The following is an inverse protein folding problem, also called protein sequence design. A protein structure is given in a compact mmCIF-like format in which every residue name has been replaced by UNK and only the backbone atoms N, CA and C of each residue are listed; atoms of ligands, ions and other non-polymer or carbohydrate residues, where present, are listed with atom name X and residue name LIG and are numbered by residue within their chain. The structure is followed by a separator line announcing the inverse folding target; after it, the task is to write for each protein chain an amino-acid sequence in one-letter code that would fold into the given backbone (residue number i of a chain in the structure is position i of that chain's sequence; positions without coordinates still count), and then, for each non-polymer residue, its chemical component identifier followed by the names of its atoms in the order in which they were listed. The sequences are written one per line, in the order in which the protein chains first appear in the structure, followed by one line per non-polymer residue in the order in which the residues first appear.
data_IF_519526412633
#
_entry.id   IF_519526412633
#
_cell.length_a   1.000
_cell.length_b   1.000
_cell.length_c   1.000
_cell.angle_alpha   90.00
_cell.angle_beta   90.00
_cell.angle_gamma   90.00
#
_symmetry.space_group_name_H-M   'P 1'
#
loop_
_entity.id
_entity.type
_entity.pdbx_description
1 polymer ?
#
# COMPACT_ATOMS: atom_id res chain seq x y z
N UNK A 1 -5.35 17.11 2.60
CA UNK A 1 -4.19 16.30 3.16
C UNK A 1 -3.49 16.37 2.09
N UNK A 2 -2.16 15.74 2.15
CA UNK A 2 -0.84 15.71 1.17
C UNK A 2 -0.33 14.23 1.61
N UNK A 3 0.37 13.74 0.29
CA UNK A 3 1.10 12.51 0.48
C UNK A 3 1.49 12.67 -0.86
N UNK A 4 3.17 12.71 -0.13
CA UNK A 4 4.39 12.53 -1.00
C UNK A 4 5.02 10.79 -1.02
N UNK A 5 5.51 10.76 -2.19
CA UNK A 5 5.73 8.93 -2.91
C UNK A 5 7.36 9.52 -2.31
N UNK A 6 7.64 9.24 -1.24
CA UNK A 6 9.12 8.79 -1.28
C UNK A 6 9.84 7.35 -1.55
N UNK A 7 8.91 6.62 -1.88
CA UNK A 7 9.85 5.53 -2.60
C UNK A 7 8.53 4.85 -3.90
N UNK A 8 8.91 4.73 -5.03
CA UNK A 8 8.59 3.68 -5.81
C UNK A 8 9.25 3.35 -6.76
N UNK A 9 8.94 2.21 -7.25
CA UNK A 9 9.30 1.39 -8.83
C UNK A 9 10.43 2.60 -9.99
N UNK A 10 9.87 3.80 -9.64
CA UNK A 10 9.99 4.47 -10.97
C UNK A 10 10.35 5.75 -10.48
N UNK A 11 11.23 6.78 -11.12
CA UNK A 11 11.14 8.40 -11.01
C UNK A 11 11.45 9.17 -12.05
N UNK A 12 10.81 10.09 -12.17
CA UNK A 12 10.96 11.20 -12.84
C UNK A 12 11.66 12.09 -12.67
N UNK A 13 12.78 12.80 -11.39
CA UNK A 13 13.68 13.34 -10.42
C UNK A 13 14.87 12.41 -10.43
N UNK A 14 15.84 12.85 -11.17
CA UNK A 14 17.41 12.30 -11.37
C UNK A 14 17.79 12.29 -10.25
N UNK A 15 17.35 13.29 -9.21
CA UNK A 15 18.29 13.23 -8.00
C UNK A 15 17.62 12.35 -6.54
N UNK A 16 16.63 11.62 -7.22
CA UNK A 16 15.65 10.62 -5.99
C UNK A 16 16.06 9.41 -6.88
N UNK A 17 16.51 8.73 -5.53
CA UNK A 17 16.22 7.14 -5.71
C UNK A 17 15.08 6.34 -6.06
N UNK A 18 14.95 6.00 -6.84
CA UNK A 18 13.47 4.95 -7.26
C UNK A 18 14.12 3.35 -6.93
N UNK A 19 13.57 2.61 -6.15
CA UNK A 19 13.55 0.83 -5.82
C UNK A 19 12.29 0.09 -6.01
N UNK A 20 12.63 -1.27 -6.13
CA UNK A 20 11.59 -2.20 -5.72
C UNK A 20 11.12 -1.95 -4.55
N UNK A 21 9.85 -1.07 -4.57
CA UNK A 21 8.95 -1.14 -3.36
C UNK A 21 7.89 0.41 -2.88
N UNK A 22 7.48 0.70 -2.01
CA UNK A 22 6.69 1.53 -1.38
C UNK A 22 6.80 2.04 -0.53
N UNK A 23 7.04 3.33 -0.09
CA UNK A 23 6.94 4.03 0.29
C UNK A 23 6.54 5.83 0.61
N UNK A 24 5.17 5.89 1.64
CA UNK A 24 4.68 7.29 1.45
C UNK A 24 4.50 8.11 2.76
N UNK A 25 4.36 9.27 2.25
CA UNK A 25 4.83 10.50 3.67
C UNK A 25 3.65 10.99 3.68
N UNK A 26 2.74 11.30 4.69
CA UNK A 26 1.13 11.54 4.27
C UNK A 26 0.35 12.79 5.34
N UNK A 27 0.31 13.87 5.07
CA UNK A 27 0.02 14.85 6.13
C UNK A 27 -1.41 14.59 6.07
N UNK A 28 -2.15 14.40 7.12
CA UNK A 28 -3.87 14.54 7.56
C UNK A 28 -4.46 15.16 8.99
N UNK A 29 -4.85 16.09 8.74
CA UNK A 29 -5.04 17.06 9.70
C UNK A 29 -3.73 17.51 10.98
N UNK A 30 -4.11 17.24 11.42
CA UNK A 30 -2.16 17.22 12.51
C UNK A 30 -1.18 16.45 12.32
N UNK A 31 -1.45 15.12 11.69
CA UNK A 31 -0.73 14.32 11.72
C UNK A 31 0.06 13.96 10.90
N UNK A 32 1.49 13.48 11.01
CA UNK A 32 2.15 13.03 9.64
C UNK A 32 2.36 11.07 10.37
N UNK A 33 2.08 10.60 9.16
CA UNK A 33 1.87 9.54 9.07
C UNK A 33 3.37 8.76 7.75
N UNK A 34 4.04 8.11 8.15
CA UNK A 34 4.79 7.33 7.55
C UNK A 34 3.82 5.88 6.57
N UNK A 35 3.90 5.56 5.72
CA UNK A 35 3.09 4.11 5.27
C UNK A 35 3.78 3.93 4.43
N UNK A 36 4.43 2.24 4.95
CA UNK A 36 5.59 1.46 4.07
C UNK A 36 6.55 2.36 4.38
N UNK A 37 8.15 1.28 4.34
CA UNK A 37 9.53 2.38 4.06
C UNK A 37 10.41 1.19 2.91
N UNK A 38 9.61 1.28 2.37
CA UNK A 38 10.44 0.05 0.95
C UNK A 38 11.40 -0.75 1.17
N UNK A 39 12.13 -0.62 0.45
CA UNK A 39 13.33 -2.04 0.26
C UNK A 39 14.11 -2.08 1.48
N UNK A 40 14.66 -0.74 1.13
CA UNK A 40 15.91 -0.23 1.65
C UNK A 40 16.31 1.13 3.03
N UNK A 41 17.35 1.84 2.67
CA UNK A 41 17.23 3.31 2.94
C UNK A 41 16.88 4.26 2.08
N UNK A 42 16.64 4.05 1.28
CA UNK A 42 15.98 5.36 -0.09
C UNK A 42 14.99 6.06 0.25
N UNK A 43 13.68 5.86 1.37
CA UNK A 43 13.23 6.22 1.75
C UNK A 43 13.38 7.08 2.75
N UNK A 44 14.75 7.54 3.41
CA UNK A 44 15.33 8.28 4.15
C UNK A 44 15.73 9.41 3.47
N UNK A 45 16.66 8.74 2.35
CA UNK A 45 17.42 10.00 1.37
C UNK A 45 16.72 10.97 0.63
N UNK A 46 15.70 10.21 0.02
CA UNK A 46 14.57 10.67 -0.57
C UNK A 46 13.52 11.68 0.47
N UNK A 47 13.36 11.52 1.34
CA UNK A 47 12.46 12.42 2.18
C UNK A 47 13.29 13.45 2.43
N UNK A 48 14.63 13.64 3.01
CA UNK A 48 15.64 14.77 3.23
C UNK A 48 15.47 15.57 2.33
N UNK A 49 15.48 14.82 0.78
CA UNK A 49 15.58 15.46 -0.48
C UNK A 49 14.23 16.82 -0.76
N UNK A 50 12.96 16.04 -0.35
CA UNK A 50 11.55 16.11 -0.29
C UNK A 50 11.50 17.09 0.81
N UNK A 51 12.31 17.19 1.52
CA UNK A 51 11.59 18.28 2.85
C UNK A 51 10.84 17.50 3.59
N UNK A 52 10.83 16.21 3.85
CA UNK A 52 10.08 15.77 4.91
C UNK A 52 11.30 15.26 5.96
N UNK A 53 11.08 15.52 7.40
CA UNK A 53 11.77 15.32 8.73
C UNK A 53 11.12 14.28 9.15
N UNK A 54 11.63 12.50 8.82
CA UNK A 54 11.43 11.65 9.36
C UNK A 54 11.12 11.49 11.17
N UNK A 55 12.17 12.56 11.67
CA UNK A 55 12.08 12.17 12.95
C UNK A 55 10.89 13.11 13.75
N UNK A 56 10.09 13.76 12.99
CA UNK A 56 8.74 14.32 13.01
C UNK A 56 7.37 13.78 13.03
N UNK A 57 7.59 11.87 12.30
CA UNK A 57 6.62 11.09 11.77
C UNK A 57 5.73 10.77 13.73
N UNK A 58 4.61 11.42 13.18
CA UNK A 58 3.63 10.69 14.67
C UNK A 58 3.57 9.27 14.58
N UNK A 59 3.08 8.76 13.63
CA UNK A 59 2.85 7.55 13.61
C UNK A 59 3.40 6.61 12.37
N UNK A 60 3.82 5.06 12.44
CA UNK A 60 3.91 4.41 10.81
C UNK A 60 3.58 3.36 10.93
N UNK A 61 2.94 2.87 9.33
CA UNK A 61 2.08 1.71 9.45
C UNK A 61 2.55 1.13 8.37
N UNK A 62 2.82 -0.45 8.56
CA UNK A 62 3.87 -1.41 7.72
C UNK A 62 1.85 -1.70 6.91
N UNK A 63 2.22 -1.65 5.87
CA UNK A 63 0.62 -2.54 5.14
C UNK A 63 1.04 -3.81 5.09
N UNK A 64 2.18 -4.80 5.10
CA UNK A 64 2.20 -6.05 5.11
C UNK A 64 3.62 -6.77 5.60
N UNK A 65 3.41 -8.16 5.61
CA UNK A 65 5.10 -8.62 6.15
C UNK A 65 6.17 -8.68 4.58
N UNK A 66 6.27 -8.19 3.80
CA UNK A 66 7.30 -8.03 2.73
C UNK A 66 8.03 -6.91 2.59
N UNK A 67 9.36 -7.76 2.29
CA UNK A 67 11.10 -7.01 3.02
C UNK A 67 11.00 -5.66 1.81
N UNK A 68 10.10 -5.73 0.50
CA UNK A 68 9.80 -4.27 0.07
C UNK A 68 8.86 -2.99 0.14
N UNK A 69 8.23 -3.75 1.51
CA UNK A 69 7.52 -2.52 2.16
C UNK A 69 8.00 -2.26 3.46
N UNK A 70 8.51 -3.24 4.06
CA UNK A 70 9.14 -3.01 5.67
C UNK A 70 10.55 -3.17 5.69
N UNK A 71 11.20 -3.55 4.61
CA UNK A 71 12.66 -3.84 4.63
C UNK A 71 13.12 -2.47 5.14
N UNK A 72 12.98 -1.01 4.93
CA UNK A 72 13.62 0.36 5.98
C UNK A 72 13.10 0.25 7.60
N UNK A 73 12.36 -0.58 7.87
CA UNK A 73 11.80 -0.79 9.07
C UNK A 73 13.23 -0.55 9.94
N UNK A 74 14.07 -0.57 10.02
CA UNK A 74 15.12 -1.17 11.17
C UNK A 74 15.92 0.65 10.71
N UNK A 75 16.18 1.27 9.10
CA UNK A 75 16.38 2.50 9.36
C UNK A 75 15.94 3.47 10.15
N UNK A 76 14.21 3.35 9.82
CA UNK A 76 12.97 4.21 10.68
C UNK A 76 13.46 4.41 12.14
N UNK A 77 13.35 3.18 12.34
CA UNK A 77 13.66 2.94 13.94
C UNK A 77 14.89 3.65 14.26
N UNK A 78 15.84 3.88 13.57
CA UNK A 78 17.21 4.71 14.52
C UNK A 78 16.83 6.48 13.72
N UNK A 79 16.30 6.87 12.70
CA UNK A 79 15.65 8.37 13.11
C UNK A 79 14.94 8.78 13.36
N UNK A 80 13.32 7.77 13.89
CA UNK A 80 12.65 8.55 14.74
C UNK A 80 12.42 7.52 16.02
N UNK A 81 12.66 8.01 17.25
CA UNK A 81 12.87 7.57 18.51
C UNK A 81 11.40 7.46 19.08
N UNK A 82 10.20 7.44 18.48
CA UNK A 82 9.07 8.21 19.50
C UNK A 82 7.60 7.33 18.64
N UNK A 83 7.81 7.61 17.26
CA UNK A 83 6.49 7.15 16.82
C UNK A 83 6.19 5.75 17.20
N UNK A 84 4.71 5.35 17.25
CA UNK A 84 4.37 4.26 17.34
C UNK A 84 4.40 3.59 15.68
N UNK A 85 4.80 2.31 15.69
CA UNK A 85 4.58 1.36 14.29
C UNK A 85 3.79 -0.29 13.84
N UNK A 86 2.30 0.39 13.41
CA UNK A 86 1.37 -0.62 13.71
C UNK A 86 1.83 -1.55 12.49
N UNK A 87 1.91 -2.78 13.27
CA UNK A 87 1.96 -3.75 11.83
C UNK A 87 1.61 -4.68 12.10
N UNK A 88 0.14 -5.43 11.06
CA UNK A 88 -0.67 -6.97 11.25
C UNK A 88 -0.01 -7.98 12.10
N UNK A 89 -0.73 -8.77 13.63
CA UNK A 89 0.28 -9.91 14.02
C UNK A 89 0.88 -10.64 13.20
N UNK A 90 0.62 -11.01 12.22
CA UNK A 90 1.13 -11.87 11.28
C UNK A 90 2.00 -11.36 10.31
N UNK A 91 2.64 -10.30 10.41
CA UNK A 91 3.36 -9.71 9.57
C UNK A 91 4.86 -9.92 9.46
N UNK A 92 5.09 -10.62 10.95
CA UNK A 92 6.56 -11.22 10.80
C UNK A 92 6.55 -12.64 10.66
N UNK A 93 5.32 -13.68 10.36
CA UNK A 93 5.39 -14.72 9.75
C UNK A 93 6.58 -14.63 8.53
N UNK A 94 7.48 -16.00 8.29
CA UNK A 94 8.01 -16.20 6.62
C UNK A 94 7.07 -16.30 5.99
N UNK A 95 7.76 -15.31 4.91
CA UNK A 95 6.96 -15.28 3.61
C UNK A 95 7.96 -15.53 2.59
N UNK A 96 7.82 -16.34 1.40
CA UNK A 96 8.52 -16.32 0.33
C UNK A 96 7.96 -16.54 -1.02
N UNK A 97 9.11 -16.26 -1.88
CA UNK A 97 8.25 -16.28 -3.22
C UNK A 97 9.44 -17.26 -3.86
N UNK A 98 8.20 -18.85 -4.66
CA UNK A 98 9.11 -19.85 -4.72
C UNK A 98 9.17 -20.75 -3.14
N UNK A 99 10.08 -21.49 -3.78
CA UNK A 99 10.46 -22.54 -2.67
C UNK A 99 11.69 -22.27 -1.62
N UNK A 100 12.08 -20.81 -2.38
CA UNK A 100 13.35 -20.63 -2.12
C UNK A 100 13.83 -19.10 -1.27
N UNK A 101 13.64 -18.19 -2.23
CA UNK A 101 13.40 -16.45 -1.89
C UNK A 101 13.11 -16.23 -0.55
N UNK A 102 13.48 -15.71 0.60
CA UNK A 102 12.99 -15.39 1.53
C UNK A 102 12.29 -14.01 1.46
N UNK A 103 11.24 -13.14 1.21
CA UNK A 103 10.53 -12.07 1.32
C UNK A 103 9.81 -11.64 2.08
N UNK A 104 10.01 -11.93 3.61
CA UNK A 104 9.61 -11.34 4.81
C UNK A 104 10.41 -10.26 5.76
N UNK A 105 10.11 -9.96 6.62
CA UNK A 105 10.85 -9.31 7.39
C UNK A 105 11.90 -9.53 8.09
N UNK A 106 12.79 -8.42 8.44
CA UNK A 106 13.87 -9.05 9.08
C UNK A 106 13.45 -9.81 9.89
N UNK A 107 13.39 -11.07 11.20
CA UNK A 107 13.46 -11.52 12.56
C UNK A 107 13.40 -10.94 13.54
N UNK A 108 15.01 -10.22 13.29
CA UNK A 108 16.00 -9.27 14.45
C UNK A 108 14.51 -8.04 14.84
N UNK A 109 13.82 -7.68 14.56
CA UNK A 109 12.87 -6.59 14.39
C UNK A 109 11.76 -6.97 15.01
N UNK A 110 11.52 -8.39 15.22
CA UNK A 110 10.31 -8.65 16.13
C UNK A 110 10.53 -8.23 17.41
N UNK A 111 9.32 -8.74 18.18
CA UNK A 111 8.99 -7.71 19.71
C UNK A 111 9.86 -6.43 20.19
N UNK A 112 10.28 -5.75 18.96
CA UNK A 112 10.74 -3.87 19.19
C UNK A 112 9.69 -3.45 19.81
N UNK A 113 9.72 -2.80 21.04
CA UNK A 113 8.43 -2.38 21.93
C UNK A 113 7.74 -1.30 20.98
N UNK A 114 8.17 -0.63 19.89
CA UNK A 114 7.81 0.52 19.10
C UNK A 114 6.98 -0.37 18.35
N UNK A 115 6.75 -1.70 17.49
CA UNK A 115 5.93 -2.59 17.18
C UNK A 115 4.10 -2.66 17.84
N UNK A 116 3.40 -1.98 17.64
CA UNK A 116 2.25 -2.27 17.78
C UNK A 116 1.26 -3.31 16.68
N UNK A 117 1.27 -4.21 17.45
CA UNK A 117 0.05 -5.43 16.82
C UNK A 117 -1.17 -5.05 16.30
N UNK A 118 -1.31 -5.16 15.18
CA UNK A 118 -3.15 -4.85 15.23
C UNK A 118 -3.72 -6.30 14.66
N UNK A 119 -4.82 -6.31 14.56
CA UNK A 119 -6.16 -7.43 13.89
C UNK A 119 -7.22 -6.63 14.16
N UNK A 120 -8.05 -6.68 13.25
CA UNK A 120 -9.41 -6.33 12.81
C UNK A 120 -9.02 -5.26 12.14
N UNK A 121 -10.65 -4.54 12.87
CA UNK A 121 -10.49 -2.87 13.02
C UNK A 121 -9.99 -1.90 14.22
N UNK A 122 -8.66 -1.16 13.72
CA UNK A 122 -8.12 -0.16 14.97
C UNK A 122 -8.22 1.27 14.57
N UNK A 123 -9.16 1.48 15.12
CA UNK A 123 -9.20 3.26 15.08
C UNK A 123 -8.17 4.06 15.82
N UNK A 124 -7.60 4.42 15.25
CA UNK A 124 -6.40 5.59 15.59
C UNK A 124 -6.84 6.87 15.79
N UNK A 125 -8.10 7.39 15.80
CA UNK A 125 -8.61 8.93 15.73
C UNK A 125 -8.48 9.66 15.05
N UNK A 126 -9.21 11.17 15.19
CA UNK A 126 -9.04 11.96 14.14
C UNK A 126 -9.53 11.45 12.82
N UNK A 127 -10.31 10.41 12.22
CA UNK A 127 -10.33 10.07 11.15
C UNK A 127 -9.36 8.64 11.01
N UNK A 128 -8.83 8.52 11.29
CA UNK A 128 -7.69 7.30 10.68
C UNK A 128 -7.91 6.23 11.25
N UNK A 129 -8.17 5.23 10.72
CA UNK A 129 -8.25 3.70 11.25
C UNK A 129 -7.56 2.76 10.66
N UNK A 130 -7.24 1.60 10.66
CA UNK A 130 -6.73 0.37 9.90
C UNK A 130 -7.86 -0.62 10.21
N UNK A 131 -7.48 -1.13 8.91
CA UNK A 131 -8.24 -2.38 8.43
C UNK A 131 -7.83 -3.16 7.95
N UNK A 132 -7.94 -4.84 8.48
CA UNK A 132 -6.56 -6.54 8.50
C UNK A 132 -7.59 -6.31 7.39
N UNK A 133 -6.83 -7.41 6.39
CA UNK A 133 -7.41 -7.30 4.99
C UNK A 133 -8.20 -8.60 5.20
N UNK A 134 -8.67 -9.86 6.19
CA UNK A 134 -9.17 -10.64 6.46
C UNK A 134 -10.45 -10.28 6.83
N UNK A 135 -11.06 -9.35 7.23
CA UNK A 135 -12.30 -9.21 7.35
C UNK A 135 -12.73 -8.64 6.09
N UNK A 136 -12.56 -8.08 5.60
CA UNK A 136 -13.03 -7.61 4.34
C UNK A 136 -14.09 -9.10 3.68
N UNK A 137 -14.82 -9.14 2.99
CA UNK A 137 -15.47 -9.98 1.80
C UNK A 137 -14.79 -10.20 0.82
N UNK A 138 -14.66 -11.48 0.23
CA UNK A 138 -13.20 -12.26 -0.21
C UNK A 138 -14.51 -12.65 -1.83
N UNK A 139 -14.87 -11.89 -2.47
CA UNK A 139 -15.84 -11.88 -3.57
C UNK A 139 -15.24 -12.48 -4.77
N UNK A 140 -13.98 -11.81 -4.90
CA UNK A 140 -13.06 -12.32 -6.22
C UNK A 140 -11.56 -12.64 -5.42
N UNK A 141 -11.55 -13.60 -6.26
CA UNK A 141 -9.99 -14.68 -6.41
C UNK A 141 -9.34 -13.82 -5.86
N UNK A 142 -8.37 -14.60 -4.92
CA UNK A 142 -7.01 -14.13 -4.75
C UNK A 142 -5.77 -15.11 -5.00
N UNK A 143 -5.11 -14.28 -5.22
CA UNK A 143 -4.16 -15.32 -6.60
C UNK A 143 -3.05 -14.89 -5.50
N UNK A 144 -2.18 -15.79 -5.27
CA UNK A 144 -1.05 -16.10 -4.38
C UNK A 144 0.13 -15.76 -5.17
N UNK A 145 0.23 -15.92 -6.63
CA UNK A 145 1.08 -15.85 -7.97
C UNK A 145 2.60 -16.49 -7.64
N UNK A 146 2.20 -17.36 -6.74
CA UNK A 146 4.01 -18.03 -6.68
C UNK A 146 4.50 -17.58 -5.00
N UNK A 147 4.06 -16.58 -4.16
CA UNK A 147 3.70 -16.20 -2.95
C UNK A 147 3.68 -17.44 -2.50
N UNK A 148 4.41 -17.95 -0.88
CA UNK A 148 4.25 -18.51 0.14
C UNK A 148 4.67 -18.11 1.63
N UNK A 149 3.93 -18.53 2.57
CA UNK A 149 3.84 -18.74 3.30
C UNK A 149 4.24 -20.00 4.34
N UNK A 150 5.39 -19.40 5.49
CA UNK A 150 5.50 -20.86 6.41
C UNK A 150 4.45 -21.28 7.41
N UNK A 151 4.00 -22.68 7.14
CA UNK A 151 2.78 -22.83 8.79
C UNK A 151 3.44 -24.55 9.20
N UNK A 152 3.56 -24.21 10.10
CA UNK A 152 3.65 -25.39 10.99
C UNK A 152 5.40 -26.51 9.79
N UNK A 153 6.16 -25.83 9.64
CA UNK A 153 7.39 -26.19 9.17
C UNK A 153 7.15 -26.29 7.10
N UNK A 154 5.97 -26.21 6.87
CA UNK A 154 5.66 -26.50 5.34
C UNK A 154 5.71 -25.19 4.66
N UNK A 155 5.35 -24.97 3.22
CA UNK A 155 5.37 -23.90 2.82
C UNK A 155 4.12 -24.27 2.46
N UNK A 156 3.06 -23.29 2.29
CA UNK A 156 2.05 -22.89 1.74
C UNK A 156 1.54 -22.40 1.08
N UNK A 157 0.79 -22.09 -0.21
CA UNK A 157 0.17 -20.38 -0.52
C UNK A 157 -0.02 -19.24 0.32
N UNK A 158 0.49 -18.47 -0.03
CA UNK A 158 -0.11 -17.18 0.90
C UNK A 158 -1.36 -16.96 0.89
N UNK A 159 -2.05 -16.56 2.18
CA UNK A 159 -3.60 -16.08 2.79
C UNK A 159 -3.52 -14.85 2.27
N UNK A 160 -2.47 -13.98 2.69
CA UNK A 160 -2.23 -12.86 2.86
C UNK A 160 -2.57 -11.77 3.90
N UNK A 161 -3.29 -12.78 5.08
CA UNK A 161 -3.77 -12.45 6.03
C UNK A 161 -2.89 -11.62 6.85
N UNK A 162 -1.59 -11.60 6.64
CA UNK A 162 -1.07 -10.27 7.06
C UNK A 162 -1.41 -8.95 6.61
N UNK A 163 -2.16 -8.74 5.49
CA UNK A 163 -2.17 -7.32 4.51
C UNK A 163 -3.49 -6.25 5.50
N UNK A 164 -2.72 -5.19 5.66
CA UNK A 164 -3.73 -4.63 6.57
C UNK A 164 -3.67 -2.83 5.82
N UNK A 165 -4.78 -2.40 5.67
CA UNK A 165 -5.02 -0.94 4.50
C UNK A 165 -5.36 0.50 5.92
N UNK A 166 -5.04 1.56 5.30
CA UNK A 166 -5.04 2.75 6.14
C UNK A 166 -5.90 3.35 5.83
N UNK A 167 -7.10 3.64 6.32
CA UNK A 167 -8.11 4.30 5.99
C UNK A 167 -8.17 6.09 6.88
N UNK A 168 -8.19 6.79 5.78
CA UNK A 168 -8.25 8.32 6.58
C UNK A 168 -9.74 9.10 5.54
N UNK A 169 -10.45 9.43 6.61
CA UNK A 169 -11.43 10.57 6.81
C UNK A 169 -10.95 11.95 6.78
N UNK A 170 -10.89 12.71 5.74
CA UNK A 170 -11.16 14.29 5.93
C UNK A 170 -11.62 14.92 5.46
N UNK A 171 -12.51 16.20 5.67
CA UNK A 171 -12.99 17.12 5.26
C UNK A 171 -13.86 16.79 3.91
N UNK A 172 -14.94 15.23 4.62
CA UNK A 172 -15.84 14.70 3.89
C UNK A 172 -15.18 13.74 2.44
N UNK A 173 -13.95 13.67 2.37
CA UNK A 173 -13.27 12.63 1.59
C UNK A 173 -12.93 11.10 2.60
N UNK A 174 -12.81 10.16 1.96
CA UNK A 174 -12.15 9.07 2.24
C UNK A 174 -11.26 8.86 1.00
N UNK A 175 -10.44 8.56 1.66
CA UNK A 175 -8.79 7.71 1.47
C UNK A 175 -8.56 6.20 1.58
N UNK A 176 -7.97 5.46 1.06
CA UNK A 176 -7.53 3.83 1.44
C UNK A 176 -6.20 3.80 0.94
N UNK A 177 -5.06 3.51 1.46
CA UNK A 177 -3.50 3.47 1.44
C UNK A 177 -3.84 1.50 1.46
N UNK A 178 -3.80 0.59 0.47
CA UNK A 178 -3.47 -0.26 0.20
C UNK A 178 -2.39 -1.30 0.10
N UNK A 179 -1.07 -0.18 0.04
CA UNK A 179 -0.06 -1.45 -0.20
C UNK A 179 0.16 -2.21 -1.37
N UNK A 180 0.07 -3.16 -1.92
CA UNK A 180 -0.04 -4.22 -2.41
C UNK A 180 -1.11 -4.81 -3.23
N UNK A 181 -2.23 -4.71 -2.33
CA UNK A 181 -3.50 -5.22 -2.33
C UNK A 181 -3.45 -6.92 -2.58
N UNK A 182 -2.80 -7.33 -2.06
CA UNK A 182 -2.61 -8.70 -2.28
C UNK A 182 -3.91 -9.31 -1.91
N UNK A 183 -4.89 -8.82 -1.38
CA UNK A 183 -6.61 -9.56 -0.70
C UNK A 183 -7.07 -9.18 -2.51
N UNK A 184 -6.52 -8.60 -3.11
CA UNK A 184 -7.48 -8.13 -4.32
C UNK A 184 -7.83 -6.92 -4.45
N UNK A 185 -7.73 -5.87 -5.46
CA UNK A 185 -8.28 -4.41 -5.64
C UNK A 185 -9.63 -4.48 -5.34
N UNK A 186 -10.30 -5.29 -5.74
CA UNK A 186 -11.85 -5.62 -6.03
C UNK A 186 -12.66 -5.90 -4.82
N UNK A 187 -12.07 -6.46 -4.01
CA UNK A 187 -12.08 -6.93 -2.59
C UNK A 187 -12.11 -6.07 -1.74
N UNK A 188 -11.07 -5.13 -1.79
CA UNK A 188 -10.83 -4.07 -1.15
C UNK A 188 -11.93 -3.17 -1.36
N UNK A 189 -12.10 -2.48 -2.75
CA UNK A 189 -13.30 -1.77 -3.33
C UNK A 189 -14.55 -2.45 -2.60
N UNK A 190 -14.89 -3.03 -2.87
CA UNK A 190 -16.10 -3.82 -2.61
C UNK A 190 -16.78 -3.51 -0.50
N UNK A 191 -15.35 -3.43 0.01
CA UNK A 191 -15.48 -3.27 1.68
C UNK A 191 -15.31 -2.13 1.66
N UNK A 192 -14.24 -0.84 1.84
CA UNK A 192 -14.28 -0.01 2.21
C UNK A 192 -14.40 1.46 1.33
N UNK A 193 -15.04 1.26 0.17
CA UNK A 193 -15.89 2.62 -0.94
C UNK A 193 -14.81 3.04 -0.39
N UNK A 194 -13.64 3.91 -0.66
CA UNK A 194 -13.33 4.81 -0.78
C UNK A 194 -13.39 6.07 -1.49
N UNK A 195 -13.26 7.35 -1.75
CA UNK A 195 -13.32 8.52 -2.75
C UNK A 195 -11.93 8.28 -3.39
N UNK A 196 -11.07 7.85 -2.73
CA UNK A 196 -9.45 7.79 -3.69
C UNK A 196 -8.83 6.67 -3.28
N UNK A 197 -8.45 5.47 -3.72
CA UNK A 197 -7.52 4.62 -3.59
C UNK A 197 -6.10 4.63 -3.98
N UNK A 198 -5.10 4.04 -3.33
CA UNK A 198 -3.31 4.22 -3.19
C UNK A 198 -2.77 3.22 -2.99
N UNK A 199 -2.29 2.51 -3.97
CA UNK A 199 -0.84 1.55 -3.87
C UNK A 199 -1.08 1.15 -4.65
N UNK A 200 -0.79 -0.36 -4.86
CA UNK A 200 -0.51 -1.06 -6.24
C UNK A 200 -1.78 -2.62 -5.95
N UNK A 201 -2.03 -2.94 -7.09
CA UNK A 201 -3.24 -3.61 -7.66
C UNK A 201 -2.64 -5.54 -7.68
N UNK A 202 -1.47 -5.57 -7.37
CA UNK A 202 -0.91 -6.92 -7.92
C UNK A 202 -1.25 -7.26 -8.99
N UNK A 203 -1.10 -6.24 -10.20
CA UNK A 203 -1.27 -7.04 -11.45
C UNK A 203 -0.16 -7.09 -12.62
N UNK A 204 1.29 -7.57 -11.74
CA UNK A 204 2.66 -7.12 -12.31
C UNK A 204 2.90 -8.43 -12.90
N UNK A 205 2.08 -9.99 -12.83
CA UNK A 205 2.19 -11.24 -13.27
C UNK A 205 1.08 -11.43 -14.62
N UNK A 206 -0.04 -10.11 -14.72
CA UNK A 206 -0.65 -10.50 -15.71
C UNK A 206 -0.10 -9.49 -17.37
N UNK A 207 -0.41 -10.67 -18.34
CA UNK A 207 -0.20 -9.91 -19.58
C UNK A 207 -1.08 -10.12 -20.12
N UNK A 208 -1.30 -8.85 -20.83
CA UNK A 208 -2.70 -8.09 -21.51
C UNK A 208 -3.06 -8.69 -22.81
N UNK A 209 -1.83 -9.19 -23.44
CA UNK A 209 -1.55 -9.82 -24.93
C UNK A 209 -2.37 -11.66 -24.83
N UNK A 210 -1.93 -12.29 -23.56
CA UNK A 210 -3.06 -12.79 -23.38
C UNK A 210 -4.42 -12.88 -22.97
N UNK A 211 -5.07 -13.84 -23.68
CA UNK A 211 -6.95 -13.61 -23.25
C UNK A 211 -7.04 -13.95 -21.78
N UNK A 212 -7.07 -14.62 -21.32
CA UNK A 212 -7.06 -15.03 -20.00
C UNK A 212 -6.71 -13.95 -19.17
N UNK A 213 -5.54 -13.37 -19.19
CA UNK A 213 -5.01 -12.15 -18.96
C UNK A 213 -6.03 -10.76 -19.16
N UNK A 214 -6.20 -11.01 -20.11
CA UNK A 214 -7.12 -9.72 -20.30
C UNK A 214 -8.25 -9.28 -20.15
N UNK A 215 -8.82 -10.61 -20.20
CA UNK A 215 -10.30 -10.91 -19.52
C UNK A 215 -10.27 -10.10 -17.87
N UNK A 216 -9.10 -10.80 -16.80
CA UNK A 216 -9.27 -10.35 -15.90
C UNK A 216 -9.24 -8.92 -15.75
N UNK A 217 -7.98 -8.32 -16.58
CA UNK A 217 -7.63 -6.66 -16.79
C UNK A 217 -9.10 -5.84 -17.00
N UNK A 218 -9.73 -6.51 -18.09
CA UNK A 218 -11.08 -6.06 -18.85
C UNK A 218 -12.74 -5.71 -17.38
N UNK A 219 -12.60 -7.12 -16.78
CA UNK A 219 -13.33 -7.03 -15.27
C UNK A 219 -13.05 -5.88 -14.51
N UNK A 220 -11.94 -5.87 -14.05
CA UNK A 220 -10.94 -4.79 -13.55
C UNK A 220 -11.19 -3.69 -13.54
N UNK A 221 -11.03 -3.06 -14.94
CA UNK A 221 -11.39 -2.05 -15.43
C UNK A 221 -12.97 -2.00 -15.63
N UNK A 222 -13.68 -2.74 -15.79
CA UNK A 222 -15.24 -2.21 -15.73
C UNK A 222 -15.67 -2.25 -14.31
N UNK A 223 -15.09 -2.63 -13.33
CA UNK A 223 -15.57 -2.57 -11.41
C UNK A 223 -14.98 -1.85 -11.20
N UNK A 224 -13.61 -1.21 -11.32
CA UNK A 224 -13.15 -0.03 -10.64
C UNK A 224 -13.93 0.95 -11.16
N UNK A 225 -14.68 0.92 -12.36
CA UNK A 225 -14.77 2.25 -12.99
C UNK A 225 -16.18 2.56 -12.02
N UNK A 226 -16.92 1.68 -12.12
CA UNK A 226 -18.50 1.66 -11.67
C UNK A 226 -18.29 1.90 -10.12
N UNK A 227 -17.19 1.96 -9.61
CA UNK A 227 -16.69 2.69 -7.87
C UNK A 227 -17.10 4.26 -7.87
N UNK A 228 -16.76 4.65 -9.22
CA UNK A 228 -16.40 6.10 -9.25
C UNK A 228 -15.43 6.88 -8.72
N UNK A 229 -14.81 6.18 -8.11
CA UNK A 229 -13.17 6.76 -7.34
C UNK A 229 -12.06 6.86 -8.38
N UNK A 230 -11.33 7.89 -7.55
CA UNK A 230 -10.01 8.25 -8.27
C UNK A 230 -8.88 7.02 -7.80
N UNK A 231 -7.67 6.81 -8.38
CA UNK A 231 -6.79 5.54 -8.21
C UNK A 231 -5.23 6.31 -8.59
N UNK A 232 -4.52 6.09 -7.29
CA UNK A 232 -3.10 6.04 -7.82
C UNK A 232 -2.71 5.04 -7.71
N UNK A 233 -2.35 4.30 -8.94
CA UNK A 233 -1.16 2.66 -8.60
C UNK A 233 0.06 2.86 -9.41
N UNK A 234 0.67 1.88 -8.95
CA UNK A 234 2.05 1.61 -9.21
C UNK A 234 2.79 0.31 -8.41
N UNK A 235 3.91 0.46 -8.75
CA UNK A 235 5.10 -0.81 -7.94
C UNK A 235 4.62 -2.00 -8.53
N UNK A 236 3.73 -2.99 -7.68
CA UNK A 236 3.02 -4.09 -8.15
C UNK A 236 2.24 -4.52 -9.20
N UNK A 237 1.23 -3.37 -9.08
CA UNK A 237 0.64 -3.10 -10.25
C UNK A 237 1.65 -3.34 -12.31
N UNK A 238 2.53 -2.93 -12.02
CA UNK A 238 3.18 -3.26 -13.37
C UNK A 238 2.70 -2.57 -14.56
N UNK A 239 4.21 -2.23 -15.45
CA UNK A 239 3.66 -0.90 -16.51
C UNK A 239 2.45 -2.07 -17.42
N UNK A 240 2.68 -2.82 -18.11
CA UNK A 240 1.58 -3.43 -19.26
C UNK A 240 0.33 -3.67 -18.74
N UNK A 241 0.10 -3.96 -17.23
CA UNK A 241 -1.91 -3.64 -16.83
C UNK A 241 -1.89 -2.23 -16.46
N UNK A 242 -1.25 -1.25 -16.26
CA UNK A 242 -1.40 0.10 -16.14
C UNK A 242 -1.74 0.77 -16.98
N UNK A 243 -0.99 0.33 -17.98
CA UNK A 243 -1.51 0.95 -19.30
C UNK A 243 -2.98 0.39 -19.99
N UNK A 244 -3.10 -0.94 -19.93
CA UNK A 244 -4.49 -1.46 -20.09
C UNK A 244 -5.11 -0.66 -19.11
N UNK A 245 -5.29 -0.65 -18.38
CA UNK A 245 -6.48 -0.12 -17.48
C UNK A 245 -6.43 1.49 -17.51
N UNK A 246 -5.58 2.27 -17.72
CA UNK A 246 -5.00 3.60 -18.17
C UNK A 246 -6.61 3.59 -19.56
N UNK A 247 -6.08 3.00 -20.95
CA UNK A 247 -7.13 3.04 -21.77
C UNK A 247 -8.82 2.59 -21.56
N UNK A 248 -8.65 1.82 -20.42
CA UNK A 248 -10.21 0.84 -20.90
C UNK A 248 -11.17 1.92 -19.57
N UNK A 249 -10.39 2.50 -18.48
CA UNK A 249 -10.88 3.06 -17.82
C UNK A 249 -11.14 5.21 -17.81
N UNK A 250 -12.08 5.07 -17.44
CA UNK A 250 -12.49 6.93 -17.76
C UNK A 250 -11.52 8.04 -17.18
N UNK A 251 -11.08 9.18 -18.53
CA UNK A 251 -10.06 9.81 -18.80
C UNK A 251 -9.66 10.28 -17.37
N UNK A 252 -8.82 10.31 -16.19
CA UNK A 252 -8.43 11.05 -15.27
C UNK A 252 -9.11 10.12 -13.81
N UNK A 253 -9.52 8.71 -14.10
CA UNK A 253 -10.13 7.98 -13.07
C UNK A 253 -8.55 7.23 -12.34
N UNK A 254 -7.33 6.97 -13.17
CA UNK A 254 -6.23 6.48 -12.64
C UNK A 254 -4.88 7.16 -13.30
N UNK A 255 -4.34 7.18 -12.26
CA UNK A 255 -2.76 7.94 -12.13
C UNK A 255 -1.86 7.13 -11.92
N UNK A 256 -0.62 6.97 -12.35
CA UNK A 256 0.54 6.50 -12.28
C UNK A 256 1.49 7.14 -10.92
N UNK A 257 2.07 6.84 -9.74
CA UNK A 257 2.43 6.42 -8.40
C UNK A 257 3.97 6.87 -9.49
N UNK A 258 4.79 7.74 -8.77
CA UNK A 258 6.51 7.58 -9.12
C UNK A 258 7.36 8.30 -7.78
N UNK A 259 8.15 7.72 -7.22
CA UNK A 259 8.93 8.38 -6.36
C UNK A 259 9.06 9.96 -6.72
N UNK A 260 9.01 10.76 -5.31
CA UNK A 260 9.08 12.31 -5.80
C UNK A 260 8.12 12.80 -5.83
N UNK A 261 6.92 12.20 -6.65
CA UNK A 261 5.15 12.59 -6.44
C UNK A 261 4.96 13.60 -5.45
N UNK A 262 3.93 14.42 -5.36
CA UNK A 262 2.91 15.28 -4.20
C UNK A 262 1.37 14.89 -5.24
N UNK A 263 0.68 14.50 -4.08
CA UNK A 263 -0.71 14.75 -3.91
C UNK A 263 -0.89 15.54 -3.44
N UNK A 264 -2.08 16.80 -4.02
CA UNK A 264 -2.17 17.26 -2.76
C UNK A 264 -4.08 16.97 -2.99
N UNK A 265 -4.63 16.39 -1.98
CA UNK A 265 -6.03 16.15 -1.95
C UNK A 265 -6.64 17.35 -1.55
N UNK A 266 -7.67 18.16 -2.44
CA UNK A 266 -8.70 19.20 -1.34
C UNK A 266 -9.45 18.52 -0.95
N UNK A 267 -9.94 19.76 0.01
CA UNK A 267 -11.62 19.27 0.31
C UNK A 267 -12.76 19.35 -0.38
N UNK A 268 -13.19 18.17 -0.46
CA UNK A 268 -14.74 17.79 -0.82
C UNK A 268 -15.47 19.19 -0.77
N UNK A 269 -16.22 19.87 -2.02
CA UNK A 269 -17.25 20.94 -1.93
C UNK A 269 -18.46 20.13 -0.86
N UNK A 270 -19.26 20.77 0.02
CA UNK A 270 -20.23 20.15 0.91
C UNK A 270 -20.86 19.61 0.03
N UNK A 271 -21.28 18.11 0.29
CA UNK A 271 -22.27 18.19 -0.60
C UNK A 271 -23.64 18.50 -0.21
N UNK A 272 -24.15 19.03 -1.62
CA UNK A 272 -25.59 20.00 -1.29
C UNK A 272 -26.27 19.00 -0.96
N UNK A 273 -27.22 19.13 -0.37
CA UNK A 273 -28.17 18.13 0.37
C UNK A 273 -29.81 17.92 -0.57
N UNK A 274 -29.73 16.87 -1.35
CA UNK A 274 -30.72 17.12 -2.64
C UNK A 274 -32.06 16.37 -1.89
#
# INVERSE_FOLDING_TARGET
MIIKVLVENTTQDPCLQAEHGLSLFIECGRHRILFDMGQTDAFLKNAGKMGVDLAKIDMAVLSHGHYDHGGGLGAFLQVNGHAPIYVHKRAFEPHYHGAQKYIGLAPSLQGNPRLHETDGVVPLGDGISLYGGTLGPCRHPVEPYGLSRMENGQLVPDDFAHEQYLKLEENGRSVVISGCSHRGILNIMDWLHPDILIGGFHFVKLNPESKPDAAVLDEAARELTDYHAVYYTGHCTGTPAFSYLQAHMPTGSLHALHTGQTIVLEAMPPKEEL
#
